data_IF_680452491151
#
_entry.id   IF_680452491151
#
_cell.length_a   1.000
_cell.length_b   1.000
_cell.length_c   1.000
_cell.angle_alpha   90.00
_cell.angle_beta   90.00
_cell.angle_gamma   90.00
#
_symmetry.space_group_name_H-M   'P 1'
#
loop_
_entity.id
_entity.type
_entity.pdbx_description
1 polymer ?
#
# COMPACT_ATOMS: atom_id res chain seq x y z
N UNK A 1 -3.01 -13.14 24.87
CA UNK A 1 -2.08 -12.80 23.59
C UNK A 1 -3.28 -12.80 22.58
N UNK A 2 -3.73 -11.31 22.19
CA UNK A 2 -4.53 -10.92 20.61
C UNK A 2 -3.84 -11.38 19.88
N UNK A 3 -4.87 -12.72 19.43
CA UNK A 3 -3.84 -12.70 17.54
C UNK A 3 -4.41 -11.74 16.96
N UNK A 4 -3.34 -10.80 16.77
CA UNK A 4 -3.20 -10.07 15.65
C UNK A 4 -3.73 -10.58 13.66
N UNK A 5 -4.38 -9.76 13.50
CA UNK A 5 -5.11 -9.59 12.43
C UNK A 5 -4.02 -9.48 10.91
N UNK A 6 -3.77 -10.51 10.36
CA UNK A 6 -2.87 -10.30 9.32
C UNK A 6 -2.58 -10.72 8.21
N UNK A 7 -2.36 -10.45 6.97
CA UNK A 7 -2.22 -10.92 5.95
C UNK A 7 -0.63 -10.76 5.05
N UNK A 8 -0.45 -11.64 4.31
CA UNK A 8 0.66 -11.23 3.28
C UNK A 8 0.48 -11.33 2.25
N UNK A 9 0.82 -10.06 1.79
CA UNK A 9 0.43 -9.76 0.18
C UNK A 9 1.83 -9.43 -0.67
N UNK A 10 1.32 -10.44 -1.50
CA UNK A 10 2.35 -11.06 -2.43
C UNK A 10 2.24 -10.20 -3.98
N UNK A 11 3.64 -9.32 -4.23
CA UNK A 11 3.50 -8.95 -5.52
C UNK A 11 4.62 -9.64 -7.05
N UNK A 12 4.31 -9.36 -8.13
CA UNK A 12 4.92 -10.24 -9.22
C UNK A 12 6.54 -9.30 -9.48
N UNK A 13 6.39 -7.92 -9.36
CA UNK A 13 7.31 -7.47 -9.56
C UNK A 13 6.91 -6.08 -8.70
N UNK A 14 7.79 -4.86 -9.45
CA UNK A 14 7.98 -3.38 -8.82
C UNK A 14 6.26 -2.96 -9.38
N UNK A 15 6.12 -3.02 -10.60
CA UNK A 15 5.22 -2.62 -11.34
C UNK A 15 3.56 -3.00 -10.82
N UNK A 16 3.20 -4.09 -10.22
CA UNK A 16 2.82 -5.18 -9.60
C UNK A 16 2.12 -4.26 -8.06
N UNK A 17 3.20 -3.84 -7.36
CA UNK A 17 3.29 -3.41 -6.46
C UNK A 17 3.12 -1.61 -5.93
N UNK A 18 3.67 -0.82 -7.42
CA UNK A 18 3.23 -0.02 -7.83
C UNK A 18 2.06 0.39 -7.96
N UNK A 19 1.14 -0.08 -8.81
CA UNK A 19 0.26 -0.15 -9.20
C UNK A 19 -1.45 -0.07 -8.10
N UNK A 20 -0.74 -0.71 -6.83
CA UNK A 20 -2.07 -0.69 -5.90
C UNK A 20 -1.80 1.01 -5.60
N UNK A 21 -1.16 1.80 -5.45
CA UNK A 21 -0.86 3.20 -4.96
C UNK A 21 -1.69 3.54 -6.10
N UNK A 22 -1.74 3.45 -7.50
CA UNK A 22 -2.68 3.83 -8.62
C UNK A 22 -4.11 3.58 -8.63
N UNK A 23 -4.57 2.98 -7.07
CA UNK A 23 -5.87 3.23 -7.47
C UNK A 23 -6.39 3.75 -6.80
N UNK A 24 -5.97 5.07 -6.16
CA UNK A 24 -6.28 6.04 -5.30
C UNK A 24 -6.81 5.65 -3.83
N UNK A 25 -6.89 4.13 -3.28
CA UNK A 25 -7.17 4.02 -2.41
C UNK A 25 -6.70 4.07 -0.47
N UNK A 26 -7.40 4.79 0.62
CA UNK A 26 -6.82 4.97 1.26
C UNK A 26 -5.73 6.32 1.15
N UNK A 27 -5.73 6.80 1.97
CA UNK A 27 -4.54 7.62 2.35
C UNK A 27 -3.43 7.67 1.33
N UNK A 28 -2.85 6.69 1.66
CA UNK A 28 -1.54 6.67 0.79
C UNK A 28 -1.87 6.73 -1.04
N UNK A 29 -2.93 5.63 -1.27
CA UNK A 29 -3.11 6.27 -2.59
C UNK A 29 -3.38 7.19 -3.10
N UNK A 30 -4.58 7.75 -2.35
CA UNK A 30 -5.09 8.93 -2.46
C UNK A 30 -4.00 10.18 -3.16
N UNK A 31 -3.12 10.40 -2.25
CA UNK A 31 -1.75 11.00 -2.39
C UNK A 31 -0.77 10.70 -2.87
N UNK A 32 -0.60 10.03 -3.70
CA UNK A 32 -0.24 9.29 -4.89
C UNK A 32 -0.68 10.19 -6.08
N UNK A 33 -2.37 9.86 -6.48
CA UNK A 33 -2.95 10.01 -7.61
C UNK A 33 -3.25 11.53 -7.19
N UNK A 34 -2.48 12.26 -6.45
CA UNK A 34 -2.92 13.87 -6.59
C UNK A 34 -1.63 14.39 -7.12
N UNK A 35 -0.44 13.97 -6.74
CA UNK A 35 0.76 14.30 -7.26
C UNK A 35 1.01 14.58 -8.68
N UNK A 36 1.47 15.95 -9.01
CA UNK A 36 1.70 16.27 -10.56
C UNK A 36 2.54 15.48 -10.46
N UNK A 37 2.27 15.42 -12.45
CA UNK A 37 3.20 13.74 -13.10
C UNK A 37 4.84 14.23 -13.02
N UNK A 38 5.36 14.99 -12.73
CA UNK A 38 6.91 15.46 -12.29
C UNK A 38 7.32 14.39 -10.72
N UNK A 39 6.61 14.78 -9.57
CA UNK A 39 6.50 15.00 -8.55
C UNK A 39 6.51 13.29 -8.34
N UNK A 40 5.28 13.07 -9.30
CA UNK A 40 4.94 11.42 -8.90
C UNK A 40 6.12 10.34 -9.85
N UNK A 41 6.82 10.67 -10.77
CA UNK A 41 7.80 9.96 -11.57
C UNK A 41 8.43 10.37 -10.44
N UNK A 42 8.73 11.27 -9.43
CA UNK A 42 10.08 11.03 -8.16
C UNK A 42 9.87 10.56 -7.25
N UNK A 43 8.59 10.25 -6.85
CA UNK A 43 8.04 9.55 -5.90
C UNK A 43 8.10 7.66 -6.24
N UNK A 44 7.40 7.45 -7.68
CA UNK A 44 7.55 6.51 -8.05
C UNK A 44 9.41 5.70 -8.45
N UNK A 45 9.97 6.44 -8.75
CA UNK A 45 11.83 6.34 -8.55
C UNK A 45 12.61 6.20 -7.16
N UNK A 46 12.29 6.54 -6.07
CA UNK A 46 12.63 6.44 -5.29
C UNK A 46 12.28 5.12 -4.38
N UNK A 47 10.56 5.06 -4.60
CA UNK A 47 9.63 3.89 -4.18
C UNK A 47 10.13 2.20 -5.01
N UNK A 48 10.93 2.52 -5.73
CA UNK A 48 11.49 1.46 -7.43
C UNK A 48 12.85 1.24 -5.92
N UNK A 49 13.81 2.19 -6.12
CA UNK A 49 14.74 1.59 -5.68
C UNK A 49 15.04 1.15 -4.29
N UNK A 50 13.49 1.47 -3.36
CA UNK A 50 13.34 0.75 -1.81
C UNK A 50 12.78 -1.10 -1.77
N UNK A 51 11.87 -0.94 -3.20
CA UNK A 51 11.35 -2.42 -3.30
C UNK A 51 12.36 -2.93 -3.92
N UNK A 52 13.56 -2.68 -5.12
CA UNK A 52 14.36 -3.13 -5.51
C UNK A 52 15.53 -3.68 -4.32
N UNK A 53 15.78 -2.81 -3.25
CA UNK A 53 16.54 -3.17 -2.45
C UNK A 53 17.86 -3.32 -3.50
N UNK A 54 18.97 -2.88 -4.46
CA UNK A 54 19.88 -3.34 -5.31
C UNK A 54 19.78 -4.13 -5.81
N UNK A 55 18.72 -5.27 -5.76
CA UNK A 55 18.67 -6.83 -6.22
C UNK A 55 17.63 -6.24 -7.76
N UNK A 56 17.39 -7.30 -8.66
CA UNK A 56 16.42 -7.23 -9.58
C UNK A 56 15.29 -7.28 -9.22
N UNK A 57 14.41 -7.01 -10.58
CA UNK A 57 12.54 -7.08 -9.85
C UNK A 57 12.45 -8.18 -10.15
N UNK A 58 11.25 -8.62 -9.33
CA UNK A 58 10.74 -9.63 -8.96
C UNK A 58 9.79 -9.91 -7.59
N UNK A 59 9.57 -10.68 -7.38
CA UNK A 59 8.64 -11.34 -6.51
C UNK A 59 8.95 -10.50 -5.09
N UNK A 60 7.74 -9.85 -4.17
CA UNK A 60 8.28 -9.42 -3.22
C UNK A 60 7.22 -10.14 -2.18
N UNK A 61 7.19 -10.17 -0.69
CA UNK A 61 6.10 -10.70 -0.05
C UNK A 61 5.98 -9.69 1.00
N UNK A 62 5.29 -8.97 1.49
CA UNK A 62 4.57 -7.95 3.05
C UNK A 62 3.82 -8.51 3.51
N UNK A 63 4.31 -8.42 4.73
CA UNK A 63 3.70 -9.04 6.02
C UNK A 63 2.62 -7.56 6.55
N UNK A 64 1.91 -7.76 6.38
CA UNK A 64 0.47 -6.68 6.17
C UNK A 64 -0.82 -6.93 7.79
N UNK A 65 -0.64 -5.52 8.64
CA UNK A 65 -1.08 -6.01 10.03
C UNK A 65 -2.49 -5.22 9.78
N UNK A 66 -3.89 -5.50 10.06
CA UNK A 66 -4.92 -4.74 10.31
C UNK A 66 -5.52 -4.80 11.53
N UNK A 67 -6.24 -3.57 11.89
CA UNK A 67 -7.20 -3.11 12.90
C UNK A 67 -8.31 -3.26 12.48
N UNK A 68 -8.99 -4.01 12.83
CA UNK A 68 -10.63 -4.01 13.01
C UNK A 68 -11.11 -3.71 14.05
N UNK A 69 -12.19 -2.73 13.82
CA UNK A 69 -13.11 -2.02 15.23
C UNK A 69 -14.68 -2.35 14.60
N UNK A 70 -15.38 -2.39 15.81
CA UNK A 70 -17.44 -2.96 15.90
C UNK A 70 -17.46 -1.79 16.45
N UNK A 71 -18.34 -0.63 15.40
CA UNK A 71 -18.93 0.35 15.83
C UNK A 71 -20.54 -0.06 16.31
N UNK A 72 -20.96 0.27 17.35
CA UNK A 72 -23.16 0.48 17.80
C UNK A 72 -23.15 1.80 17.12
N UNK A 73 -24.08 1.66 16.22
CA UNK A 73 -24.71 3.37 16.00
C UNK A 73 -26.20 2.97 16.86
N UNK A 74 -26.22 4.00 17.81
CA UNK A 74 -27.74 4.55 18.44
C UNK A 74 -28.68 4.53 17.09
N UNK A 75 -29.98 3.87 17.56
CA UNK A 75 -30.58 4.20 16.56
C UNK A 75 -31.95 5.03 17.54
N UNK A 76 -31.22 6.54 17.54
CA UNK A 76 -32.64 7.25 18.49
C UNK A 76 -34.15 7.21 17.19
N UNK A 77 -35.10 6.85 18.86
CA UNK A 77 -36.42 7.03 18.03
C UNK A 77 -36.70 8.57 18.05
#
# INVERSE_FOLDING_TARGET
MEEQLGAIFEYQSFGDYWSTFLTGQGKTGSYVTNLEGAQRSELERHVKAAYLCGMTDGPRAFATSFWAVRGEVSTQQ
#
